data_IF_859822737732
#
_entry.id   IF_859822737732
#
_cell.length_a   1.000
_cell.length_b   1.000
_cell.length_c   1.000
_cell.angle_alpha   90.00
_cell.angle_beta   90.00
_cell.angle_gamma   90.00
#
_symmetry.space_group_name_H-M   'P 1'
#
loop_
_entity.id
_entity.type
_entity.pdbx_description
1 polymer ?
#
# COMPACT_ATOMS: atom_id res chain seq x y z
N UNK A 1 -52.28 28.73 -65.57
CA UNK A 1 -51.14 29.01 -65.39
C UNK A 1 -50.70 29.14 -63.41
N UNK A 2 -49.51 28.61 -63.18
CA UNK A 2 -49.44 27.88 -61.64
C UNK A 2 -49.80 29.03 -60.69
N UNK A 3 -49.94 28.55 -59.41
CA UNK A 3 -49.79 29.70 -58.12
C UNK A 3 -48.52 28.69 -57.61
N UNK A 4 -48.41 30.06 -56.91
CA UNK A 4 -46.74 30.24 -55.99
C UNK A 4 -47.25 30.54 -55.16
N UNK A 5 -48.03 29.35 -53.92
CA UNK A 5 -47.70 29.77 -52.49
C UNK A 5 -46.54 29.46 -51.84
N UNK A 6 -45.45 30.64 -51.10
CA UNK A 6 -44.53 30.84 -50.74
C UNK A 6 -45.07 30.40 -49.22
N UNK A 7 -44.57 28.96 -48.92
CA UNK A 7 -44.74 28.69 -47.92
C UNK A 7 -43.41 28.95 -46.48
N UNK A 8 -43.66 29.63 -45.68
CA UNK A 8 -42.61 29.93 -44.46
C UNK A 8 -42.83 28.74 -43.62
N UNK A 9 -41.43 28.17 -43.73
CA UNK A 9 -41.07 26.96 -42.85
C UNK A 9 -40.98 27.38 -41.53
N UNK A 10 -41.06 27.75 -40.43
CA UNK A 10 -40.31 28.21 -39.40
C UNK A 10 -39.38 26.93 -38.71
N UNK A 11 -38.57 27.25 -38.71
CA UNK A 11 -37.58 26.14 -37.99
C UNK A 11 -37.62 25.47 -36.29
N UNK A 12 -38.88 25.21 -35.85
CA UNK A 12 -38.58 25.58 -34.16
C UNK A 12 -37.52 24.50 -33.88
N UNK A 13 -36.63 25.04 -33.23
CA UNK A 13 -35.13 24.35 -32.76
C UNK A 13 -35.45 24.09 -31.14
N UNK A 14 -36.34 22.96 -31.14
CA UNK A 14 -36.15 22.51 -29.23
C UNK A 14 -35.37 22.30 -28.95
N UNK A 15 -34.46 23.23 -28.07
CA UNK A 15 -33.61 22.62 -27.42
C UNK A 15 -33.82 22.32 -26.29
N UNK A 16 -33.45 20.91 -26.33
CA UNK A 16 -33.71 20.02 -25.09
C UNK A 16 -32.71 20.06 -24.56
N UNK A 17 -31.93 21.31 -23.54
CA UNK A 17 -30.95 21.24 -22.49
C UNK A 17 -31.27 20.39 -21.08
N UNK A 18 -30.71 19.18 -21.53
CA UNK A 18 -30.33 18.25 -20.83
C UNK A 18 -29.76 19.15 -19.30
N UNK A 19 -30.37 19.47 -18.47
CA UNK A 19 -29.83 19.64 -17.63
C UNK A 19 -29.39 18.83 -16.64
N UNK A 20 -28.19 17.82 -16.62
CA UNK A 20 -27.75 17.05 -15.49
C UNK A 20 -28.08 18.09 -14.72
N UNK A 21 -28.96 17.21 -13.42
CA UNK A 21 -28.29 17.68 -11.81
C UNK A 21 -26.68 16.69 -11.81
N UNK A 22 -25.48 18.27 -11.54
CA UNK A 22 -24.33 17.28 -11.09
C UNK A 22 -25.15 17.14 -9.87
N UNK A 23 -25.06 15.82 -9.33
CA UNK A 23 -25.11 14.89 -8.32
C UNK A 23 -23.81 15.78 -7.57
N UNK A 24 -24.04 16.54 -6.40
CA UNK A 24 -23.48 17.29 -5.20
C UNK A 24 -22.24 15.73 -4.94
N UNK A 25 -21.42 15.66 -4.85
CA UNK A 25 -20.61 14.67 -4.60
C UNK A 25 -19.88 15.09 -3.26
N UNK A 26 -21.17 13.82 -2.31
CA UNK A 26 -20.85 13.49 -0.57
C UNK A 26 -19.39 13.64 -0.62
N UNK A 27 -18.81 14.31 0.54
CA UNK A 27 -17.23 13.82 1.02
C UNK A 27 -17.51 12.21 0.75
N UNK A 28 -16.34 11.47 0.29
CA UNK A 28 -16.13 10.06 0.76
C UNK A 28 -15.64 10.16 2.05
N UNK A 29 -16.51 9.26 2.76
CA UNK A 29 -15.60 9.05 4.10
C UNK A 29 -14.59 8.03 3.74
N UNK A 30 -13.50 7.74 5.26
CA UNK A 30 -13.19 6.73 5.75
C UNK A 30 -13.93 5.52 5.73
N UNK A 31 -13.27 4.29 5.67
CA UNK A 31 -14.15 3.08 5.96
C UNK A 31 -13.92 2.43 8.04
N UNK A 32 -14.59 3.25 8.38
CA UNK A 32 -14.78 2.55 9.89
C UNK A 32 -14.17 1.26 10.34
N UNK A 33 -15.00 0.22 9.18
CA UNK A 33 -14.31 -1.39 9.86
C UNK A 33 -12.61 -1.16 9.89
N UNK A 34 -12.32 -0.99 9.02
CA UNK A 34 -10.74 -0.83 8.48
C UNK A 34 -10.20 0.15 9.04
N UNK A 35 -10.66 1.10 9.70
CA UNK A 35 -9.81 1.96 10.87
C UNK A 35 -10.02 0.94 12.05
N UNK A 36 -11.07 0.34 12.67
CA UNK A 36 -11.06 -0.24 13.92
C UNK A 36 -10.16 -1.79 13.46
N UNK A 37 -10.05 -2.05 12.68
CA UNK A 37 -9.13 -3.51 12.22
C UNK A 37 -7.52 -3.15 12.27
N UNK A 38 -7.35 -1.44 11.69
CA UNK A 38 -5.87 -1.38 11.94
C UNK A 38 -5.79 -1.36 13.53
N UNK A 39 -6.45 -0.39 14.19
CA UNK A 39 -5.96 0.00 15.59
C UNK A 39 -5.97 -1.74 16.22
N UNK A 40 -7.09 -2.52 15.96
CA UNK A 40 -6.66 -3.79 16.89
C UNK A 40 -5.21 -4.41 16.34
N UNK A 41 -4.92 -4.03 14.94
CA UNK A 41 -3.87 -4.73 14.51
C UNK A 41 -2.32 -3.86 15.28
N UNK A 42 -2.69 -2.94 14.93
CA UNK A 42 -0.80 -2.28 16.00
C UNK A 42 -1.10 -2.47 17.16
N UNK A 43 -2.56 -2.09 18.07
CA UNK A 43 -2.11 -2.69 19.28
C UNK A 43 -2.18 -3.93 19.62
N UNK A 44 -2.31 -4.91 18.92
CA UNK A 44 -1.89 -6.38 18.92
C UNK A 44 0.52 -6.50 18.63
N UNK A 45 0.77 -5.24 17.93
CA UNK A 45 1.87 -5.30 18.31
C UNK A 45 2.69 -4.80 18.90
N UNK A 46 1.68 -4.10 19.91
CA UNK A 46 2.85 -3.31 21.25
C UNK A 46 2.33 -4.42 22.78
N UNK A 47 1.48 -5.43 22.39
CA UNK A 47 0.92 -6.56 22.82
C UNK A 47 0.87 -7.42 22.67
N UNK A 48 2.13 -8.24 23.31
CA UNK A 48 2.68 -9.93 23.31
C UNK A 48 1.34 -10.62 22.88
N UNK A 49 0.74 -10.75 21.81
CA UNK A 49 -0.76 -11.11 21.53
C UNK A 49 -0.68 -12.80 21.50
N UNK A 50 -1.59 -13.60 21.91
CA UNK A 50 -1.26 -15.07 21.54
C UNK A 50 -1.72 -15.29 20.00
N UNK A 51 -1.75 -16.31 19.25
CA UNK A 51 -2.63 -16.55 17.97
C UNK A 51 -2.78 -15.31 16.97
N UNK A 52 -1.67 -14.38 17.05
CA UNK A 52 -1.54 -13.34 16.00
C UNK A 52 -1.86 -13.62 14.31
N UNK A 53 -1.45 -14.83 14.03
CA UNK A 53 -1.25 -15.16 12.83
C UNK A 53 -2.86 -15.49 12.33
N UNK A 54 -3.69 -16.40 13.17
CA UNK A 54 -5.09 -16.41 13.18
C UNK A 54 -5.36 -15.20 12.35
N UNK A 55 -5.92 -14.18 13.76
CA UNK A 55 -5.98 -12.53 13.04
C UNK A 55 -5.63 -12.00 11.99
N UNK A 56 -3.95 -12.01 11.98
CA UNK A 56 -3.89 -11.71 10.91
C UNK A 56 -4.43 -11.71 9.47
N UNK A 57 -4.33 -14.07 9.98
CA UNK A 57 -5.32 -14.20 8.68
C UNK A 57 -6.34 -13.80 8.26
N UNK A 58 -7.69 -14.02 9.65
CA UNK A 58 -8.74 -12.89 9.03
C UNK A 58 -8.83 -11.59 8.56
N UNK A 59 -7.79 -10.68 9.05
CA UNK A 59 -8.01 -9.51 8.70
C UNK A 59 -7.29 -9.44 7.13
N UNK A 60 -6.59 -9.89 7.00
CA UNK A 60 -6.28 -9.93 5.09
C UNK A 60 -7.40 -9.88 4.53
N UNK A 61 -8.07 -11.49 4.90
CA UNK A 61 -8.97 -11.77 4.49
C UNK A 61 -10.33 -10.96 4.17
N UNK A 62 -10.62 -9.78 5.16
CA UNK A 62 -11.29 -9.28 5.47
C UNK A 62 -10.95 -7.71 4.40
N UNK A 63 -9.68 -7.32 3.91
CA UNK A 63 -9.10 -6.77 3.31
C UNK A 63 -9.43 -6.56 1.73
N UNK A 64 -9.19 -8.49 1.61
CA UNK A 64 -9.53 -8.62 0.28
C UNK A 64 -10.97 -8.31 -0.42
N UNK A 65 -11.88 -8.34 0.81
CA UNK A 65 -13.30 -8.37 0.53
C UNK A 65 -13.97 -6.92 0.69
N UNK A 66 -13.09 -6.51 1.03
CA UNK A 66 -13.61 -5.03 0.94
C UNK A 66 -12.97 -4.30 -0.19
N UNK A 67 -11.41 -4.37 -1.06
CA UNK A 67 -10.96 -4.62 -2.11
C UNK A 67 -11.85 -4.65 -2.97
N UNK A 68 -12.61 -6.09 -3.30
CA UNK A 68 -13.20 -6.69 -3.87
C UNK A 68 -14.88 -6.06 -4.19
N UNK A 69 -15.37 -5.17 -2.77
CA UNK A 69 -16.64 -4.20 -2.92
C UNK A 69 -16.33 -3.04 -3.24
N UNK A 70 -15.14 -2.62 -3.45
CA UNK A 70 -14.91 -1.03 -4.60
C UNK A 70 -14.79 -0.76 -2.77
N UNK A 71 -14.40 -0.98 -1.91
CA UNK A 71 -14.94 -0.31 -0.59
C UNK A 71 -13.47 0.29 0.02
N UNK A 72 -12.30 0.67 -0.54
CA UNK A 72 -10.79 1.04 -0.19
C UNK A 72 -11.20 2.06 -1.24
N UNK A 73 -11.44 3.12 -0.62
CA UNK A 73 -11.60 4.37 -1.69
C UNK A 73 -10.08 5.92 -1.01
N UNK A 74 -10.56 5.54 -0.18
CA UNK A 74 -9.95 6.81 0.99
C UNK A 74 -8.38 6.89 0.56
N UNK A 75 -7.10 7.69 0.79
CA UNK A 75 -5.90 7.98 1.21
C UNK A 75 -5.76 6.45 2.40
N UNK A 76 -6.84 7.00 3.15
CA UNK A 76 -6.59 6.48 4.54
C UNK A 76 -7.16 5.08 4.68
N UNK A 77 -8.29 4.41 3.95
CA UNK A 77 -8.32 2.91 3.29
C UNK A 77 -7.36 2.79 3.09
N UNK A 78 -6.35 2.91 1.88
CA UNK A 78 -5.38 2.81 0.98
C UNK A 78 -4.43 2.27 2.30
N UNK A 79 -4.21 3.36 2.89
CA UNK A 79 -2.82 3.58 4.17
C UNK A 79 -3.18 2.12 5.25
N UNK A 80 -4.41 2.04 5.27
CA UNK A 80 -4.33 1.08 6.43
C UNK A 80 -4.83 -0.22 6.15
N UNK A 81 -5.16 -0.22 4.93
CA UNK A 81 -5.14 -1.71 3.73
C UNK A 81 -3.98 -2.12 3.45
N UNK A 82 -2.86 -1.12 3.28
CA UNK A 82 -1.64 -1.67 3.29
C UNK A 82 -0.75 -2.19 4.59
N UNK A 83 -1.13 -1.23 5.65
CA UNK A 83 -0.64 -1.67 6.97
C UNK A 83 -0.84 -3.28 7.42
N UNK A 84 -2.41 -3.59 7.25
CA UNK A 84 -2.78 -4.90 7.43
C UNK A 84 -1.47 -6.08 6.55
N UNK A 85 -1.79 -5.42 4.92
CA UNK A 85 -1.57 -6.42 4.31
C UNK A 85 0.34 -6.41 4.25
N UNK A 86 0.65 -5.54 4.79
CA UNK A 86 2.08 -6.14 4.91
C UNK A 86 2.91 -6.87 6.29
N UNK A 87 2.02 -6.89 6.86
CA UNK A 87 1.92 -8.07 8.15
C UNK A 87 1.43 -9.32 7.62
N UNK A 88 1.97 -9.76 6.75
CA UNK A 88 1.77 -11.02 6.17
C UNK A 88 2.84 -11.85 6.55
N UNK A 89 2.62 -12.83 7.21
CA UNK A 89 3.34 -13.86 8.20
C UNK A 89 4.43 -14.82 7.36
N UNK A 90 5.57 -15.27 7.72
CA UNK A 90 6.54 -15.73 7.16
C UNK A 90 6.42 -17.29 7.52
N UNK A 91 6.58 -18.35 6.61
CA UNK A 91 6.86 -19.23 6.92
C UNK A 91 8.51 -20.21 5.95
N UNK A 92 8.68 -21.31 6.32
CA UNK A 92 9.68 -22.09 5.97
C UNK A 92 9.60 -23.05 4.76
N UNK A 93 10.14 -22.77 3.75
CA UNK A 93 9.76 -23.50 2.44
C UNK A 93 11.07 -24.30 1.96
N UNK A 94 11.53 -25.52 2.27
CA UNK A 94 13.15 -26.39 1.82
C UNK A 94 14.17 -25.49 2.70
N UNK A 95 13.72 -25.43 4.39
CA UNK A 95 14.90 -24.41 4.48
C UNK A 95 15.06 -23.33 4.61
N UNK A 96 14.25 -22.28 3.77
CA UNK A 96 14.28 -21.40 3.17
C UNK A 96 13.11 -20.17 3.66
N UNK A 97 13.23 -19.08 4.73
CA UNK A 97 12.46 -18.33 5.26
C UNK A 97 12.02 -17.58 3.68
N UNK A 98 10.68 -17.64 3.75
CA UNK A 98 10.01 -17.23 2.57
C UNK A 98 8.54 -16.71 3.45
N UNK A 99 7.86 -15.40 2.33
CA UNK A 99 6.55 -15.01 2.61
C UNK A 99 5.39 -15.99 2.48
N UNK A 100 4.37 -15.81 3.20
CA UNK A 100 2.99 -16.77 3.01
C UNK A 100 2.62 -16.62 1.62
N UNK A 101 2.64 -14.82 1.50
CA UNK A 101 2.13 -14.13 0.23
C UNK A 101 3.30 -12.73 -0.22
N UNK A 102 4.05 -13.09 -1.15
CA UNK A 102 4.41 -12.04 -2.17
C UNK A 102 3.78 -10.86 -2.51
N UNK A 103 2.43 -11.05 -2.96
CA UNK A 103 1.74 -10.61 -3.35
C UNK A 103 0.94 -9.77 -2.66
N UNK A 104 0.79 -9.96 -1.23
CA UNK A 104 0.20 -9.25 -0.12
C UNK A 104 0.95 -7.76 -0.01
N UNK A 105 2.61 -8.44 -0.07
CA UNK A 105 3.51 -7.29 0.25
C UNK A 105 3.89 -6.06 -1.09
N UNK A 106 3.23 -6.92 -2.09
CA UNK A 106 3.11 -5.94 -3.39
C UNK A 106 1.86 -5.30 -3.47
N UNK A 107 0.86 -5.98 -3.56
CA UNK A 107 -0.30 -4.81 -3.17
C UNK A 107 -0.64 -3.69 -1.96
N UNK A 108 0.17 -4.24 -0.68
CA UNK A 108 0.11 -2.76 0.48
C UNK A 108 1.38 -2.14 -0.17
N UNK A 109 2.36 -2.40 -0.99
CA UNK A 109 2.82 -1.23 -2.10
C UNK A 109 2.16 -0.66 -3.04
N UNK A 110 1.68 -1.22 -3.77
CA UNK A 110 0.80 -0.56 -4.37
C UNK A 110 -0.69 0.39 -3.89
N UNK A 111 -0.95 0.02 -2.64
CA UNK A 111 -1.45 0.68 -1.65
C UNK A 111 -1.30 1.87 -1.53
N UNK A 112 -0.18 1.98 -0.51
CA UNK A 112 0.93 3.14 0.47
C UNK A 112 1.48 3.66 -1.19
N UNK A 113 1.85 3.85 -1.90
CA UNK A 113 2.35 4.47 -3.12
C UNK A 113 1.21 5.31 -3.87
N UNK A 114 -0.23 4.92 -3.77
CA UNK A 114 -1.04 5.39 -4.74
C UNK A 114 -1.47 6.30 -3.53
N UNK A 115 -1.74 6.02 -2.13
CA UNK A 115 -2.13 6.81 -1.10
C UNK A 115 -0.96 8.09 -0.66
N UNK A 116 0.16 8.00 -1.08
CA UNK A 116 1.56 8.96 -1.42
C UNK A 116 1.22 10.07 -2.04
N UNK A 117 0.85 8.99 -3.90
CA UNK A 117 0.74 10.10 -4.83
C UNK A 117 -0.55 10.46 -5.07
N UNK A 118 -1.23 10.48 -4.57
CA UNK A 118 -2.28 11.27 -4.14
C UNK A 118 -2.49 12.27 -2.87
N UNK A 119 -1.20 12.20 -2.63
CA UNK A 119 -1.03 13.76 -1.36
C UNK A 119 -0.90 13.28 0.19
N UNK A 120 -0.87 11.86 0.70
CA UNK A 120 -1.13 11.54 1.81
C UNK A 120 0.37 11.11 2.06
N UNK A 121 0.85 12.02 2.35
CA UNK A 121 2.51 12.16 3.61
C UNK A 121 2.93 11.46 4.13
N UNK A 122 2.12 10.91 5.39
CA UNK A 122 1.68 10.29 6.16
C UNK A 122 2.02 8.17 5.40
N UNK A 123 1.77 8.18 4.11
CA UNK A 123 1.88 6.75 3.33
C UNK A 123 3.04 6.77 2.64
N UNK A 124 4.11 7.59 3.05
CA UNK A 124 5.64 8.00 2.02
C UNK A 124 6.53 7.00 2.81
N UNK A 125 6.44 6.47 3.91
CA UNK A 125 7.32 5.08 4.61
C UNK A 125 7.22 4.28 4.46
N UNK A 126 5.27 3.64 4.57
CA UNK A 126 4.81 2.70 3.78
C UNK A 126 5.17 2.21 2.61
N UNK A 127 5.23 3.31 1.91
CA UNK A 127 6.00 2.59 0.28
C UNK A 127 7.07 2.33 0.48
N UNK A 128 8.44 2.68 1.33
CA UNK A 128 9.23 2.46 1.21
C UNK A 128 9.18 0.52 2.01
N UNK A 129 8.46 0.38 3.09
CA UNK A 129 9.02 -0.64 3.75
C UNK A 129 8.19 -2.02 3.38
N UNK A 130 7.27 -1.56 2.36
CA UNK A 130 6.22 -2.70 1.81
C UNK A 130 7.27 -3.43 0.42
N UNK A 131 7.52 -1.77 -0.23
CA UNK A 131 8.61 -2.81 -1.53
C UNK A 131 9.90 -3.05 -0.89
N UNK A 132 10.66 -2.92 0.13
CA UNK A 132 11.59 -3.89 0.83
C UNK A 132 11.05 -5.05 1.33
N UNK A 133 10.14 -5.16 2.04
CA UNK A 133 9.84 -6.58 2.56
C UNK A 133 9.26 -7.14 0.75
N UNK A 134 8.45 -6.76 0.28
CA UNK A 134 8.31 -7.31 -1.34
C UNK A 134 9.63 -7.83 -2.22
N UNK A 135 10.15 -7.15 -1.94
CA UNK A 135 11.88 -7.33 -2.53
C UNK A 135 12.66 -8.61 -1.95
N UNK A 136 12.66 -8.21 -0.52
CA UNK A 136 13.14 -9.07 0.36
C UNK A 136 13.17 -10.59 0.16
N UNK A 137 11.95 -10.63 -0.48
CA UNK A 137 11.19 -12.13 -0.29
C UNK A 137 11.49 -12.41 -2.05
N UNK A 138 11.25 -11.41 -2.76
CA UNK A 138 11.49 -12.10 -4.01
C UNK A 138 12.74 -12.28 -4.84
N UNK A 139 13.48 -10.92 -4.06
CA UNK A 139 14.70 -10.87 -4.63
C UNK A 139 16.27 -10.88 -3.94
N UNK A 140 15.61 -10.92 -2.55
CA UNK A 140 16.91 -11.58 -1.36
C UNK A 140 17.19 -10.22 -1.10
N UNK A 141 16.84 -8.87 -1.29
CA UNK A 141 17.58 -7.66 -1.63
C UNK A 141 16.51 -6.52 -1.14
N UNK A 142 16.27 -5.80 0.00
CA UNK A 142 16.01 -4.38 -0.06
C UNK A 142 16.33 -3.31 -0.77
N UNK A 143 16.01 -2.40 -1.18
CA UNK A 143 16.03 -0.91 -2.04
C UNK A 143 15.93 0.28 -0.75
N UNK A 144 15.51 0.30 0.11
CA UNK A 144 15.53 1.01 0.91
C UNK A 144 16.54 1.36 2.22
N UNK A 145 16.07 -0.16 2.93
CA UNK A 145 16.44 -0.07 4.43
C UNK A 145 15.95 -0.14 5.18
N UNK A 146 14.51 -0.82 5.20
CA UNK A 146 13.31 -0.32 6.29
C UNK A 146 13.67 -2.37 7.13
N UNK A 147 14.10 -3.15 6.39
CA UNK A 147 14.01 -4.56 7.01
C UNK A 147 15.14 -5.13 7.45
N UNK A 148 15.07 -5.68 8.82
CA UNK A 148 16.05 -6.10 9.41
C UNK A 148 15.86 -7.84 9.78
N UNK A 149 16.93 -8.30 10.06
CA UNK A 149 16.92 -9.45 9.85
C UNK A 149 18.01 -10.14 11.40
N UNK A 150 17.79 -11.21 11.97
CA UNK A 150 18.46 -11.63 13.06
C UNK A 150 19.41 -12.59 12.44
N UNK A 151 20.99 -12.59 12.71
CA UNK A 151 21.87 -13.72 11.75
C UNK A 151 21.36 -14.94 12.37
N UNK A 152 21.59 -16.00 11.91
CA UNK A 152 21.60 -17.37 12.89
C UNK A 152 22.63 -17.82 13.49
N UNK A 153 23.76 -17.48 13.67
CA UNK A 153 24.92 -17.75 13.96
C UNK A 153 25.38 -16.64 14.97
N UNK A 154 24.97 -15.34 14.52
CA UNK A 154 25.80 -14.32 15.95
C UNK A 154 24.27 -13.88 17.16
N UNK A 155 23.14 -14.10 16.45
CA UNK A 155 21.74 -13.82 16.90
C UNK A 155 21.85 -12.72 17.19
N UNK A 156 22.30 -11.52 16.05
CA UNK A 156 23.26 -9.98 16.16
C UNK A 156 21.67 -9.99 14.77
N UNK A 157 20.59 -8.65 15.72
CA UNK A 157 20.03 -7.64 14.43
C UNK A 157 20.94 -7.32 13.29
N UNK A 158 20.67 -7.13 11.98
CA UNK A 158 21.30 -6.88 10.92
C UNK A 158 20.49 -6.14 10.27
N UNK A 159 20.76 -5.22 9.32
CA UNK A 159 19.87 -4.47 8.07
C UNK A 159 20.00 -5.85 7.30
N UNK A 160 18.45 -6.60 6.50
CA UNK A 160 18.81 -7.42 5.68
C UNK A 160 19.34 -6.66 4.01
N UNK A 161 20.14 -8.13 3.27
CA UNK A 161 20.73 -6.91 2.70
C UNK A 161 20.27 -5.87 1.56
N UNK A 162 21.01 -4.75 1.68
CA UNK A 162 20.47 -3.32 0.79
C UNK A 162 21.19 -3.10 -0.34
N UNK A 163 20.20 -2.62 -1.26
CA UNK A 163 20.97 -1.79 -2.72
C UNK A 163 21.42 -0.46 -2.24
N UNK A 164 22.92 -0.57 -2.66
CA UNK A 164 23.77 0.50 -1.71
C UNK A 164 23.36 1.52 -3.07
N UNK A 165 22.97 1.55 -4.33
CA UNK A 165 23.32 1.90 -5.50
C UNK A 165 21.67 2.96 -5.00
N UNK A 166 20.60 3.07 -4.50
CA UNK A 166 19.55 3.58 -4.01
C UNK A 166 20.31 4.77 -3.48
N UNK A 167 19.87 6.16 -4.11
CA UNK A 167 20.51 7.46 -3.76
C UNK A 167 19.90 7.92 -2.36
N UNK A 168 20.21 8.88 -1.61
CA UNK A 168 19.88 9.30 -0.13
C UNK A 168 18.64 10.45 -0.76
N UNK A 169 18.46 11.13 -1.79
CA UNK A 169 17.42 11.63 -2.33
C UNK A 169 16.38 11.15 -2.48
N UNK A 170 16.29 9.29 -3.06
CA UNK A 170 15.35 8.64 -3.30
C UNK A 170 14.66 8.44 -1.67
N UNK A 171 16.06 8.27 -0.72
CA UNK A 171 15.41 7.34 0.63
C UNK A 171 14.61 8.58 0.96
N UNK A 172 15.03 9.93 1.19
CA UNK A 172 14.71 11.16 1.77
C UNK A 172 12.73 11.32 0.85
N UNK A 173 13.11 10.71 -0.03
CA UNK A 173 11.72 10.52 -0.56
C UNK A 173 10.37 10.23 0.12
N UNK A 174 10.81 8.96 0.98
CA UNK A 174 10.09 8.18 1.54
C UNK A 174 10.59 8.02 3.06
N UNK A 175 10.54 9.31 3.32
CA UNK A 175 10.81 9.01 4.89
C UNK A 175 12.03 8.07 5.58
N UNK A 176 13.17 7.85 4.52
CA UNK A 176 13.74 6.83 4.75
C UNK A 176 15.56 7.38 5.26
N UNK A 177 16.05 7.00 6.67
CA UNK A 177 17.40 7.95 6.60
C UNK A 177 18.34 7.32 5.71
N UNK A 178 19.36 8.76 5.32
CA UNK A 178 20.52 7.88 4.33
C UNK A 178 21.36 7.24 4.77
N UNK A 179 21.92 6.46 3.49
CA UNK A 179 22.52 5.05 3.78
C UNK A 179 23.49 5.01 5.23
N UNK A 180 24.27 6.13 4.82
CA UNK A 180 25.64 6.30 6.23
C UNK A 180 24.64 6.37 7.80
N UNK A 181 23.60 6.58 7.92
CA UNK A 181 22.92 6.72 8.81
C UNK A 181 22.51 5.27 9.57
N UNK A 182 22.08 4.86 7.99
CA UNK A 182 20.94 3.60 8.76
C UNK A 182 22.33 1.71 8.95
N UNK A 183 23.70 2.36 8.66
CA UNK A 183 24.94 2.11 8.60
C UNK A 183 25.66 2.32 9.90
N UNK A 184 25.12 3.29 10.56
CA UNK A 184 25.60 3.53 12.13
C UNK A 184 24.78 2.75 13.15
N UNK A 185 23.83 1.65 12.67
CA UNK A 185 22.63 1.36 13.82
C UNK A 185 22.96 -0.17 13.60
N UNK A 186 23.26 -0.54 12.24
CA UNK A 186 23.28 -2.14 12.40
C UNK A 186 24.10 -2.48 11.36
N UNK A 187 24.75 -3.48 11.29
CA UNK A 187 25.50 -3.58 10.05
C UNK A 187 24.76 -4.46 8.97
N UNK A 188 25.45 -4.51 7.38
CA UNK A 188 24.70 -5.48 6.22
C UNK A 188 24.80 -6.65 6.78
N UNK A 189 23.60 -7.44 6.50
CA UNK A 189 23.72 -9.10 6.23
C UNK A 189 24.63 -9.68 5.25
N UNK A 190 25.81 -9.98 4.98
CA UNK A 190 26.23 -10.41 3.88
C UNK A 190 25.76 -11.38 3.19
N UNK A 191 25.39 -11.42 1.88
CA UNK A 191 24.80 -12.57 0.92
C UNK A 191 25.01 -14.16 1.55
N UNK A 192 24.29 -15.26 2.12
CA UNK A 192 24.52 -16.02 1.62
C UNK A 192 25.45 -16.73 0.55
N UNK A 193 26.45 -17.40 0.88
CA UNK A 193 27.55 -18.06 -0.33
C UNK A 193 26.78 -19.16 -0.69
#
# INVERSE_FOLDING_TARGET
MKSNLLALIVLSILLLSCTSKVDEISPVNDNEELIEMVLKDQKMRLENFENLEEIDQEHRTKVMELLADGKIITNKDKLNAALILQHTNLTYCNDNLTSLSNENYLLAYMLSKSAFENGSNEAAYYVAITFDRYSLYTKGFQKYGTQRVIDDKTEKELWAPIDTSTTDEERAKYNVPALKDLLRMYNIQKPKK
#
